data_IF_739996151063
#
_entry.id   IF_739996151063
#
_cell.length_a   1.000
_cell.length_b   1.000
_cell.length_c   1.000
_cell.angle_alpha   90.00
_cell.angle_beta   90.00
_cell.angle_gamma   90.00
#
_symmetry.space_group_name_H-M   'P 1'
#
loop_
_entity.id
_entity.type
_entity.pdbx_description
1 polymer ?
#
# COMPACT_ATOMS: atom_id res chain seq x y z
N UNK A 1 -22.21 11.20 -25.42
CA UNK A 1 -21.60 12.61 -24.71
C UNK A 1 -22.31 13.66 -24.07
N UNK A 2 -21.65 13.35 -22.87
CA UNK A 2 -22.53 14.05 -21.57
C UNK A 2 -22.41 15.80 -21.36
N UNK A 3 -23.08 16.57 -20.84
CA UNK A 3 -22.61 17.42 -20.66
C UNK A 3 -21.19 18.00 -19.98
N UNK A 4 -20.74 19.15 -20.38
CA UNK A 4 -19.38 19.49 -19.19
C UNK A 4 -19.38 20.03 -18.26
N UNK A 5 -18.49 20.28 -16.91
CA UNK A 5 -19.41 20.32 -15.68
C UNK A 5 -19.44 22.05 -16.10
N UNK A 6 -18.98 22.77 -16.20
CA UNK A 6 -19.34 23.92 -16.99
C UNK A 6 -20.44 24.34 -17.08
N UNK A 7 -21.43 23.12 -17.75
CA UNK A 7 -22.59 22.89 -18.29
C UNK A 7 -23.52 22.70 -17.82
N UNK A 8 -22.95 21.86 -16.69
CA UNK A 8 -24.35 21.58 -15.32
C UNK A 8 -25.31 22.71 -15.11
N UNK A 9 -26.27 22.65 -14.57
CA UNK A 9 -27.19 23.51 -13.87
C UNK A 9 -27.61 22.36 -12.25
N UNK A 10 -27.94 23.43 -11.87
CA UNK A 10 -29.19 22.69 -10.77
C UNK A 10 -30.06 21.38 -11.08
N UNK A 11 -30.69 21.74 -12.22
CA UNK A 11 -31.69 20.80 -12.91
C UNK A 11 -30.88 19.17 -12.74
N UNK A 12 -29.80 19.43 -13.41
CA UNK A 12 -29.00 18.01 -13.58
C UNK A 12 -28.76 17.44 -12.33
N UNK A 13 -28.71 18.01 -11.39
CA UNK A 13 -28.57 17.84 -10.15
C UNK A 13 -29.61 17.37 -9.08
N UNK A 14 -30.72 17.47 -9.27
CA UNK A 14 -31.80 17.20 -9.05
C UNK A 14 -32.56 16.23 -9.81
N UNK A 15 -32.39 15.61 -10.96
CA UNK A 15 -32.40 14.46 -12.01
C UNK A 15 -31.13 13.17 -11.45
N UNK A 16 -30.19 13.93 -10.73
CA UNK A 16 -29.30 13.38 -10.28
C UNK A 16 -29.56 12.12 -8.50
N UNK A 17 -30.80 12.79 -8.48
CA UNK A 17 -31.29 12.60 -7.27
C UNK A 17 -31.47 14.05 -6.01
N UNK A 18 -30.28 14.44 -5.92
CA UNK A 18 -30.61 15.52 -5.17
C UNK A 18 -32.07 16.32 -5.11
N UNK A 19 -32.27 17.16 -3.53
CA UNK A 19 -33.48 18.05 -3.46
C UNK A 19 -32.89 19.10 -3.94
N UNK A 20 -34.11 20.10 -3.92
CA UNK A 20 -33.96 21.88 -5.11
C UNK A 20 -33.21 22.56 -3.83
N UNK A 21 -33.21 22.47 -2.31
CA UNK A 21 -32.12 22.71 -1.72
C UNK A 21 -30.51 22.59 -1.46
N UNK A 22 -30.55 21.42 -1.43
CA UNK A 22 -28.76 20.31 -1.36
C UNK A 22 -28.28 21.01 -3.28
N UNK A 23 -29.35 21.06 -4.42
CA UNK A 23 -28.85 20.78 -5.49
C UNK A 23 -28.30 22.11 -5.51
N UNK A 24 -29.26 23.42 -5.27
CA UNK A 24 -28.51 25.08 -5.01
C UNK A 24 -27.15 25.31 -4.44
N UNK A 25 -27.38 24.38 -3.09
CA UNK A 25 -25.77 24.47 -2.42
C UNK A 25 -24.90 23.56 -2.86
N UNK A 26 -25.03 22.38 -3.50
CA UNK A 26 -24.14 21.47 -3.80
C UNK A 26 -23.35 22.13 -5.35
N UNK A 27 -24.24 22.75 -6.41
CA UNK A 27 -24.18 23.30 -7.38
C UNK A 27 -23.06 24.20 -7.35
N UNK A 28 -22.91 25.31 -6.39
CA UNK A 28 -22.13 26.23 -5.58
C UNK A 28 -20.91 26.32 -4.88
N UNK A 29 -20.98 24.98 -4.57
CA UNK A 29 -19.21 24.04 -3.56
C UNK A 29 -18.58 24.10 -5.23
N UNK A 30 -19.68 23.30 -6.23
CA UNK A 30 -18.84 22.65 -7.11
C UNK A 30 -18.28 23.73 -7.89
N UNK A 31 -18.83 24.65 -8.40
CA UNK A 31 -18.47 25.69 -9.29
C UNK A 31 -17.44 26.59 -8.73
N UNK A 32 -17.30 26.94 -7.15
CA UNK A 32 -16.38 27.02 -6.60
C UNK A 32 -14.47 26.66 -6.70
N UNK A 33 -15.08 25.11 -6.39
CA UNK A 33 -13.44 24.55 -6.12
C UNK A 33 -13.08 24.41 -7.61
N UNK A 34 -14.48 23.85 -9.00
CA UNK A 34 -13.54 24.19 -10.32
C UNK A 34 -13.09 25.64 -10.54
N UNK A 35 -13.42 26.97 -9.82
CA UNK A 35 -12.73 27.98 -10.22
C UNK A 35 -11.47 28.04 -9.42
N UNK A 36 -11.38 27.07 -8.52
CA UNK A 36 -10.14 27.17 -7.82
C UNK A 36 -9.02 26.39 -8.23
N UNK A 37 -9.75 25.43 -8.93
CA UNK A 37 -8.31 24.31 -9.71
C UNK A 37 -7.69 24.95 -10.46
N UNK A 38 -6.41 24.66 -10.36
CA UNK A 38 -5.54 25.42 -11.57
C UNK A 38 -5.64 24.72 -12.92
N UNK A 39 -6.16 25.30 -13.36
CA UNK A 39 -6.35 25.24 -15.17
C UNK A 39 -7.17 24.38 -15.56
N UNK A 40 -7.21 23.99 -16.98
CA UNK A 40 -8.25 23.62 -18.01
C UNK A 40 -8.40 22.06 -18.14
N UNK A 41 -7.46 21.28 -17.15
CA UNK A 41 -6.62 20.03 -17.30
C UNK A 41 -7.91 19.07 -16.15
N UNK A 42 -9.17 18.19 -16.96
CA UNK A 42 -10.37 17.47 -15.95
C UNK A 42 -9.26 17.07 -14.75
N UNK A 43 -8.17 16.17 -14.78
CA UNK A 43 -7.58 15.92 -13.80
C UNK A 43 -7.39 17.19 -12.45
N UNK A 44 -6.69 17.74 -12.65
CA UNK A 44 -6.94 19.19 -11.64
C UNK A 44 -8.13 19.45 -11.03
N UNK A 45 -9.34 19.65 -12.10
CA UNK A 45 -10.76 19.45 -11.64
C UNK A 45 -11.37 18.60 -10.60
N UNK A 46 -11.06 17.47 -11.11
CA UNK A 46 -11.68 16.09 -10.25
C UNK A 46 -10.74 16.00 -9.15
N UNK A 47 -9.33 16.19 -9.20
CA UNK A 47 -8.36 15.76 -7.71
C UNK A 47 -9.13 16.89 -7.12
N UNK A 48 -9.21 18.51 -7.57
CA UNK A 48 -9.83 19.58 -6.56
C UNK A 48 -11.10 19.10 -5.50
N UNK A 49 -12.50 17.95 -6.60
CA UNK A 49 -13.59 18.14 -5.80
C UNK A 49 -13.10 16.90 -5.17
N UNK A 50 -12.48 15.61 -5.28
CA UNK A 50 -11.65 14.88 -4.48
C UNK A 50 -11.51 15.41 -2.87
N UNK A 51 -10.22 16.10 -3.12
CA UNK A 51 -9.75 16.67 -1.86
C UNK A 51 -11.00 17.79 -0.97
N UNK A 52 -11.61 18.32 -1.51
CA UNK A 52 -12.66 18.86 -0.57
C UNK A 52 -13.89 17.88 -0.15
N UNK A 53 -13.43 16.66 -0.87
CA UNK A 53 -14.66 15.80 -0.47
C UNK A 53 -15.97 16.34 -0.51
N UNK A 54 -16.39 16.61 -1.82
CA UNK A 54 -17.70 17.28 -2.40
C UNK A 54 -18.26 16.36 -2.58
N UNK A 55 -18.07 14.98 -3.19
CA UNK A 55 -19.16 14.22 -3.04
C UNK A 55 -18.76 13.67 -1.72
N UNK A 56 -20.44 13.14 -1.09
CA UNK A 56 -20.27 12.03 0.00
C UNK A 56 -20.77 10.48 -0.48
N UNK A 57 -20.51 9.51 0.91
CA UNK A 57 -20.56 8.04 0.63
C UNK A 57 -22.22 7.42 0.41
N UNK A 58 -23.16 9.02 1.09
CA UNK A 58 -24.32 9.02 1.08
C UNK A 58 -25.25 9.68 -0.17
N UNK A 59 -24.61 10.10 -0.75
CA UNK A 59 -24.71 10.39 -2.03
C UNK A 59 -25.09 9.80 -2.77
N UNK A 60 -26.49 10.07 -3.88
CA UNK A 60 -26.78 9.32 -4.80
C UNK A 60 -26.08 8.79 -5.92
N UNK A 61 -26.16 7.77 -6.45
CA UNK A 61 -25.18 7.12 -7.07
C UNK A 61 -24.80 7.69 -8.51
N UNK A 62 -26.15 8.20 -9.18
CA UNK A 62 -25.83 9.40 -10.13
C UNK A 62 -25.44 10.37 -10.34
N UNK A 63 -25.66 10.78 -9.23
CA UNK A 63 -24.85 11.97 -8.69
C UNK A 63 -23.51 11.72 -8.98
N UNK A 64 -22.87 11.23 -8.37
CA UNK A 64 -21.42 10.59 -8.35
C UNK A 64 -20.60 10.27 -9.78
N UNK A 65 -22.00 9.91 -11.03
CA UNK A 65 -21.38 9.59 -12.29
C UNK A 65 -21.26 10.54 -12.78
N UNK A 66 -22.38 11.31 -12.58
CA UNK A 66 -23.05 12.87 -13.47
C UNK A 66 -21.58 13.92 -13.32
N UNK A 67 -21.02 13.66 -12.12
CA UNK A 67 -19.95 14.57 -11.90
C UNK A 67 -18.58 14.06 -12.59
N UNK A 68 -18.46 13.03 -12.49
CA UNK A 68 -17.49 12.36 -12.67
C UNK A 68 -17.34 12.64 -14.41
N UNK A 69 -18.58 11.86 -15.14
CA UNK A 69 -18.09 11.81 -16.60
C UNK A 69 -18.56 13.66 -16.98
N UNK A 70 -19.24 14.15 -16.04
CA UNK A 70 -19.06 15.61 -16.77
C UNK A 70 -17.98 16.28 -16.71
N UNK A 71 -16.77 16.12 -15.79
CA UNK A 71 -15.29 16.94 -15.40
C UNK A 71 -14.73 16.01 -16.99
N UNK A 72 -14.67 15.00 -16.46
CA UNK A 72 -14.01 14.00 -18.04
C UNK A 72 -14.54 13.59 -19.25
N UNK A 73 -15.78 14.79 -19.68
CA UNK A 73 -16.73 14.83 -21.10
C UNK A 73 -15.83 14.90 -22.07
N UNK A 74 -14.72 16.00 -21.89
CA UNK A 74 -13.79 15.55 -22.99
C UNK A 74 -12.16 15.12 -23.25
N UNK A 75 -12.46 14.08 -22.40
CA UNK A 75 -11.08 13.35 -21.84
C UNK A 75 -11.00 12.13 -23.15
N UNK A 76 -9.57 12.60 -23.87
CA UNK A 76 -9.45 11.22 -24.92
C UNK A 76 -8.41 10.10 -24.62
N UNK A 77 -9.58 8.92 -23.70
CA UNK A 77 -8.85 8.01 -23.41
C UNK A 77 -7.73 7.21 -24.02
N UNK A 78 -7.41 7.37 -25.61
CA UNK A 78 -6.67 6.67 -26.23
C UNK A 78 -5.17 7.72 -25.86
N UNK A 79 -5.28 8.73 -26.16
CA UNK A 79 -3.93 9.47 -25.57
C UNK A 79 -3.65 9.48 -23.55
N UNK A 80 -4.58 9.38 -23.06
CA UNK A 80 -4.52 9.21 -21.79
C UNK A 80 -4.48 8.55 -20.71
N UNK A 81 -4.95 7.51 -21.80
CA UNK A 81 -4.97 5.78 -20.56
C UNK A 81 -6.76 6.59 -19.97
N UNK A 82 -7.36 5.22 -19.42
CA UNK A 82 -8.28 5.66 -18.56
C UNK A 82 -8.22 7.20 -17.06
N UNK A 83 -9.15 7.76 -17.44
CA UNK A 83 -9.49 8.91 -16.72
C UNK A 83 -9.58 8.00 -15.00
N UNK A 84 -9.08 9.28 -14.23
CA UNK A 84 -8.57 8.72 -12.79
C UNK A 84 -9.51 8.96 -12.00
N UNK A 85 -10.22 8.24 -10.97
CA UNK A 85 -11.19 8.13 -10.53
C UNK A 85 -10.74 8.61 -8.54
N UNK A 86 -9.68 8.08 -8.32
CA UNK A 86 -9.24 8.87 -7.06
C UNK A 86 -7.77 8.99 -6.88
N UNK A 87 -7.54 9.87 -6.15
CA UNK A 87 -6.38 10.73 -5.27
C UNK A 87 -5.96 10.08 -4.27
N UNK A 88 -4.77 9.89 -3.89
CA UNK A 88 -4.64 10.34 -2.19
C UNK A 88 -4.03 11.40 -2.04
N UNK A 89 -4.59 11.64 -0.87
CA UNK A 89 -4.18 13.61 -0.05
C UNK A 89 -2.77 13.72 0.07
N UNK A 90 -2.20 14.23 0.02
CA UNK A 90 -0.83 14.56 0.91
C UNK A 90 -0.46 14.04 2.40
N UNK A 91 -1.36 14.16 3.02
CA UNK A 91 -1.55 13.69 4.57
C UNK A 91 -1.68 11.97 4.31
N UNK A 92 -2.23 11.46 3.04
CA UNK A 92 -2.41 9.59 3.36
C UNK A 92 -0.98 9.41 2.96
N UNK A 93 -0.79 10.32 1.48
CA UNK A 93 0.61 9.69 1.33
C UNK A 93 1.66 9.77 2.11
N UNK A 94 2.05 10.34 2.89
CA UNK A 94 3.13 10.29 3.93
C UNK A 94 2.82 9.55 4.85
N UNK A 95 1.46 9.09 4.98
CA UNK A 95 1.75 7.98 6.36
C UNK A 95 1.50 6.36 5.88
N UNK A 96 1.63 6.29 4.52
CA UNK A 96 2.00 5.26 3.71
C UNK A 96 3.34 4.89 3.94
N UNK A 97 3.57 3.56 4.07
CA UNK A 97 4.83 3.07 4.32
C UNK A 97 6.02 3.18 3.41
N UNK A 98 5.82 3.52 2.14
CA UNK A 98 6.75 4.38 1.20
C UNK A 98 6.93 5.87 1.93
N UNK A 99 5.89 6.04 2.02
CA UNK A 99 5.77 7.64 2.37
C UNK A 99 6.36 7.63 3.42
N UNK A 100 6.23 6.96 4.49
CA UNK A 100 7.34 7.45 5.56
C UNK A 100 8.90 7.19 5.45
N UNK A 101 9.02 6.63 4.71
CA UNK A 101 10.75 6.09 4.07
C UNK A 101 11.17 6.98 3.49
N UNK A 102 10.32 7.49 2.53
CA UNK A 102 10.68 8.84 1.74
C UNK A 102 10.60 10.42 2.76
N UNK A 103 9.36 10.58 3.23
CA UNK A 103 9.64 11.88 4.75
C UNK A 103 10.86 11.62 5.46
N UNK A 104 11.52 10.55 5.85
CA UNK A 104 12.64 9.96 6.76
C UNK A 104 14.03 10.70 5.94
N UNK A 105 13.98 9.92 4.53
CA UNK A 105 15.34 9.24 3.91
C UNK A 105 15.17 10.05 2.32
N UNK A 106 14.37 11.25 2.38
CA UNK A 106 13.88 11.85 0.68
C UNK A 106 15.03 12.82 0.62
N UNK A 107 15.11 13.69 1.71
CA UNK A 107 16.14 14.58 1.50
C UNK A 107 17.52 14.56 1.77
N UNK A 108 17.99 13.25 2.06
CA UNK A 108 19.29 12.68 2.02
C UNK A 108 19.91 11.99 0.70
N UNK A 109 18.69 11.63 0.24
CA UNK A 109 18.73 10.68 -1.18
C UNK A 109 18.93 11.52 -2.21
N UNK A 110 17.64 12.52 -2.49
CA UNK A 110 17.52 13.43 -3.25
C UNK A 110 17.85 14.52 -3.05
N UNK A 111 18.11 15.26 -2.35
CA UNK A 111 18.73 16.69 -2.29
C UNK A 111 17.68 17.17 -1.82
N UNK A 112 17.63 18.82 -2.67
CA UNK A 112 16.76 19.63 -3.09
C UNK A 112 16.00 19.41 -3.58
N UNK A 113 15.95 18.43 -4.62
CA UNK A 113 14.84 18.18 -5.73
C UNK A 113 13.82 16.95 -4.38
N UNK A 114 13.76 16.89 -3.26
CA UNK A 114 12.65 16.20 -2.70
C UNK A 114 11.59 17.39 -1.80
N UNK A 115 10.21 17.00 -2.38
CA UNK A 115 9.44 17.95 -1.96
C UNK A 115 7.96 17.02 -1.18
N UNK A 116 7.85 15.85 -1.62
CA UNK A 116 6.78 15.00 -0.62
C UNK A 116 7.09 13.98 -1.46
N UNK A 117 6.29 12.57 -1.01
CA UNK A 117 6.09 11.51 -1.30
C UNK A 117 5.40 11.50 -2.68
N UNK A 118 4.52 12.44 -2.98
CA UNK A 118 4.40 12.39 -4.15
C UNK A 118 4.84 12.95 -5.67
N UNK A 119 4.89 14.20 -5.09
CA UNK A 119 5.70 14.64 -6.41
C UNK A 119 7.41 14.30 -6.39
N UNK A 120 7.99 13.59 -5.76
CA UNK A 120 9.34 13.23 -5.35
C UNK A 120 9.35 11.39 -6.14
N UNK A 121 7.91 10.93 -6.65
CA UNK A 121 7.78 9.27 -6.26
C UNK A 121 8.71 8.97 -7.63
N UNK A 122 8.73 9.68 -8.52
CA UNK A 122 9.39 9.02 -9.91
C UNK A 122 10.51 9.14 -10.07
N UNK A 123 11.06 10.04 -8.86
CA UNK A 123 12.73 10.61 -8.48
C UNK A 123 13.00 9.57 -8.13
N UNK A 124 12.20 9.20 -6.73
CA UNK A 124 13.05 7.96 -5.70
C UNK A 124 12.90 6.83 -6.62
N UNK A 125 12.00 6.40 -7.30
CA UNK A 125 11.73 5.17 -8.19
C UNK A 125 12.73 5.19 -9.21
N UNK A 126 13.34 5.82 -9.85
CA UNK A 126 14.72 5.98 -10.78
C UNK A 126 16.02 6.08 -9.37
N UNK A 127 16.00 6.37 -8.67
CA UNK A 127 17.34 5.92 -7.40
C UNK A 127 16.95 4.79 -7.23
N UNK A 128 15.96 4.14 -6.86
CA UNK A 128 15.69 2.75 -6.38
C UNK A 128 16.71 2.11 -7.64
N UNK A 129 16.84 2.22 -8.99
CA UNK A 129 17.13 1.52 -10.23
C UNK A 129 18.22 2.05 -10.17
N UNK A 130 19.23 3.04 -10.36
CA UNK A 130 20.42 3.58 -10.47
C UNK A 130 21.24 3.49 -9.62
N UNK A 131 20.41 3.05 -8.68
CA UNK A 131 21.38 3.06 -7.16
C UNK A 131 20.62 2.09 -6.11
N UNK A 132 20.86 0.66 -6.29
CA UNK A 132 19.97 -0.36 -6.11
C UNK A 132 20.97 -0.71 -4.50
N UNK A 133 22.76 -0.09 -4.46
CA UNK A 133 23.12 -0.40 -3.19
C UNK A 133 22.35 0.37 -2.25
N UNK A 134 22.50 1.57 -2.10
CA UNK A 134 22.03 2.18 -1.32
C UNK A 134 20.69 2.41 -1.29
N UNK A 135 19.93 1.99 -2.32
CA UNK A 135 18.73 2.01 -1.69
C UNK A 135 17.97 0.71 -1.02
N UNK A 136 18.58 -0.38 -1.30
CA UNK A 136 18.15 -1.72 -0.66
C UNK A 136 18.67 -2.01 0.25
N UNK A 137 20.15 -1.46 0.58
CA UNK A 137 20.54 -1.22 1.99
C UNK A 137 19.48 -0.79 2.70
N UNK A 138 19.12 0.19 2.41
CA UNK A 138 18.03 1.53 3.44
C UNK A 138 16.63 0.58 3.55
N UNK A 139 16.52 -0.50 2.42
CA UNK A 139 15.01 -1.12 2.85
C UNK A 139 15.13 -1.99 3.51
N UNK A 140 16.50 -2.62 3.75
CA UNK A 140 16.52 -4.07 3.98
C UNK A 140 16.93 -3.56 5.77
N UNK A 141 17.27 -2.51 6.34
CA UNK A 141 17.73 -1.73 7.36
C UNK A 141 16.07 -1.54 8.09
N UNK A 142 15.36 -0.80 7.17
CA UNK A 142 13.69 -0.48 7.82
C UNK A 142 13.30 -1.43 8.03
N UNK A 143 13.59 -2.75 7.50
CA UNK A 143 12.39 -3.75 7.42
C UNK A 143 13.04 -5.19 8.61
N UNK A 144 14.06 -4.44 9.38
CA UNK A 144 14.56 -4.73 10.49
C UNK A 144 15.50 -6.15 10.34
N UNK A 145 15.66 -6.81 9.23
CA UNK A 145 16.25 -8.03 8.96
C UNK A 145 17.49 -8.60 9.48
N UNK A 146 17.11 -9.58 10.29
CA UNK A 146 18.56 -10.37 10.91
C UNK A 146 19.23 -10.97 10.00
N UNK A 147 20.66 -10.34 9.86
CA UNK A 147 21.66 -11.69 9.23
C UNK A 147 22.38 -11.82 10.01
N UNK A 148 23.25 -13.04 10.49
CA UNK A 148 23.81 -13.95 11.26
C UNK A 148 25.40 -13.88 10.63
N UNK A 149 25.29 -13.35 8.81
CA UNK A 149 26.69 -12.73 7.97
C UNK A 149 25.88 -12.02 7.35
N UNK A 150 26.39 -10.83 7.16
CA UNK A 150 26.32 -9.44 6.34
C UNK A 150 26.35 -9.82 4.64
N UNK A 151 25.59 -9.58 3.68
CA UNK A 151 25.79 -9.65 2.33
C UNK A 151 27.25 -8.84 2.07
N UNK A 152 27.42 -8.80 1.44
CA UNK A 152 29.69 -8.35 0.36
C UNK A 152 28.83 -7.01 -0.33
N UNK A 153 27.68 -7.16 -1.08
CA UNK A 153 26.88 -5.79 -1.33
C UNK A 153 25.39 -6.49 -1.52
N UNK A 154 24.85 -5.62 -1.94
CA UNK A 154 23.26 -5.81 -2.42
C UNK A 154 23.11 -6.82 -3.65
N UNK A 155 24.07 -6.13 -4.55
CA UNK A 155 23.53 -7.10 -6.42
C UNK A 155 24.70 -7.43 -6.62
N UNK A 156 25.40 -8.17 -6.85
CA UNK A 156 26.66 -8.98 -7.83
C UNK A 156 26.19 -9.41 -8.92
N UNK A 157 26.54 -8.20 -10.18
CA UNK A 157 26.00 -8.43 -11.82
C UNK A 157 26.90 -9.44 -12.85
N UNK A 158 27.70 -10.39 -11.82
CA UNK A 158 29.08 -10.95 -12.69
C UNK A 158 28.21 -12.10 -13.47
N UNK A 159 27.19 -12.33 -13.05
CA UNK A 159 26.23 -13.70 -14.03
C UNK A 159 25.47 -12.96 -14.41
N UNK A 160 24.43 -13.68 -15.50
CA UNK A 160 23.24 -13.20 -16.05
C UNK A 160 22.08 -13.42 -14.99
N UNK A 161 20.97 -12.35 -14.72
CA UNK A 161 20.55 -12.74 -13.71
C UNK A 161 20.44 -11.98 -12.51
N UNK A 162 21.74 -11.81 -11.99
CA UNK A 162 22.36 -11.40 -11.03
C UNK A 162 22.27 -11.98 -9.77
N UNK A 163 23.54 -11.99 -8.40
CA UNK A 163 23.43 -12.75 -7.14
C UNK A 163 22.73 -11.42 -6.23
N UNK A 164 21.59 -11.81 -5.68
CA UNK A 164 21.17 -10.81 -4.75
C UNK A 164 21.95 -11.15 -3.19
N UNK A 165 22.15 -10.19 -2.29
CA UNK A 165 22.71 -10.71 -1.31
C UNK A 165 23.83 -11.75 -1.04
N UNK A 166 25.44 -11.35 -1.88
CA UNK A 166 26.22 -12.67 -2.30
C UNK A 166 26.71 -12.86 -0.25
N UNK A 167 27.00 -13.87 0.09
CA UNK A 167 27.71 -14.14 1.43
C UNK A 167 26.59 -13.94 2.14
N UNK A 168 25.17 -14.02 1.93
CA UNK A 168 24.45 -13.01 3.30
C UNK A 168 24.03 -14.79 3.89
N UNK A 169 23.89 -14.93 5.26
CA UNK A 169 23.50 -15.65 6.19
C UNK A 169 22.64 -15.03 6.91
N UNK A 170 20.73 -15.57 6.24
CA UNK A 170 19.51 -15.61 7.50
C UNK A 170 19.16 -16.49 8.01
N UNK A 171 18.19 -16.24 8.48
CA UNK A 171 17.28 -17.18 8.66
C UNK A 171 15.45 -16.57 8.62
N UNK A 172 14.91 -17.00 8.09
CA UNK A 172 13.79 -16.24 8.14
C UNK A 172 12.73 -16.69 9.02
N UNK A 173 12.95 -17.81 9.12
CA UNK A 173 11.68 -17.51 10.67
C UNK A 173 12.26 -17.31 12.20
N UNK A 174 13.58 -17.10 12.24
CA UNK A 174 13.89 -16.11 12.72
C UNK A 174 13.83 -14.40 12.99
N UNK A 175 13.65 -14.18 11.13
CA UNK A 175 13.32 -12.72 11.00
C UNK A 175 11.82 -12.57 11.59
N UNK A 176 11.45 -13.92 11.39
CA UNK A 176 9.47 -13.50 11.71
C UNK A 176 9.26 -13.56 13.04
N UNK A 177 9.66 -14.57 13.73
CA UNK A 177 9.50 -15.28 15.12
C UNK A 177 10.07 -14.56 16.42
N UNK A 178 11.31 -13.50 16.13
CA UNK A 178 12.25 -12.92 17.18
C UNK A 178 11.60 -11.80 17.65
N UNK A 179 11.85 -11.47 18.74
CA UNK A 179 10.91 -9.89 19.20
C UNK A 179 11.97 -9.18 18.77
N UNK A 180 11.81 -7.98 18.26
CA UNK A 180 12.28 -6.65 17.72
C UNK A 180 11.79 -5.87 18.07
N UNK A 181 12.99 -4.66 18.78
CA UNK A 181 12.59 -3.31 19.11
C UNK A 181 12.28 -2.76 18.15
N UNK A 182 11.58 -3.34 16.83
CA UNK A 182 10.28 -2.79 16.26
C UNK A 182 9.15 -2.23 16.87
N UNK A 183 8.31 -1.27 16.65
CA UNK A 183 6.97 -1.12 17.26
C UNK A 183 5.93 -2.35 17.27
N UNK A 184 5.59 -3.38 17.61
CA UNK A 184 4.51 -3.46 17.73
C UNK A 184 4.46 -5.83 17.18
N UNK A 185 6.17 -5.39 17.93
CA UNK A 185 6.95 -6.60 17.77
C UNK A 185 7.46 -7.55 18.97
N UNK A 186 6.61 -6.77 19.64
CA UNK A 186 6.89 -7.89 21.02
C UNK A 186 6.36 -9.13 21.58
N UNK A 187 6.01 -9.80 22.43
CA UNK A 187 6.36 -11.61 22.60
C UNK A 187 4.87 -11.45 22.95
N UNK A 188 3.85 -10.62 23.22
CA UNK A 188 2.52 -10.43 23.82
C UNK A 188 1.51 -9.80 22.91
N UNK A 189 2.39 -9.72 21.51
CA UNK A 189 1.76 -8.98 19.82
C UNK A 189 0.92 -9.82 19.51
N UNK A 190 -0.13 -9.61 18.94
CA UNK A 190 -0.80 -10.55 18.12
C UNK A 190 0.06 -10.84 16.96
N UNK A 191 0.10 -12.38 16.23
CA UNK A 191 0.95 -12.68 15.30
C UNK A 191 -0.05 -12.98 14.63
N UNK A 192 -1.22 -14.79 14.57
CA UNK A 192 -1.66 -14.37 13.89
C UNK A 192 -3.81 -15.15 14.58
N UNK A 193 -4.66 -14.12 14.32
CA UNK A 193 -5.56 -14.04 13.98
C UNK A 193 -6.40 -14.66 12.66
N UNK A 194 -7.12 -16.09 13.45
CA UNK A 194 -7.92 -16.97 12.20
C UNK A 194 -9.36 -17.60 12.71
N UNK A 195 -9.98 -17.85 11.45
CA UNK A 195 -11.36 -18.57 12.25
C UNK A 195 -11.30 -19.69 12.00
N UNK A 196 -11.86 -20.94 12.05
CA UNK A 196 -12.41 -22.07 12.11
C UNK A 196 -13.03 -22.30 10.94
N UNK A 197 -13.18 -23.08 10.04
CA UNK A 197 -14.19 -23.08 8.59
C UNK A 197 -15.47 -23.73 9.54
N UNK A 198 -16.47 -23.02 8.91
CA UNK A 198 -17.93 -23.16 9.47
C UNK A 198 -17.96 -22.56 11.02
N UNK A 199 -17.31 -21.52 11.48
CA UNK A 199 -17.31 -21.00 12.74
C UNK A 199 -17.74 -19.59 12.14
N UNK A 200 -18.17 -19.01 12.00
CA UNK A 200 -18.71 -18.12 10.97
C UNK A 200 -18.84 -16.92 12.50
N UNK A 201 -19.93 -17.20 13.33
CA UNK A 201 -20.37 -16.95 14.39
C UNK A 201 -19.53 -16.48 15.67
N UNK A 202 -18.10 -17.59 15.94
CA UNK A 202 -17.23 -18.07 16.70
C UNK A 202 -16.45 -16.71 17.00
N UNK A 203 -16.18 -15.76 17.85
CA UNK A 203 -15.10 -15.39 18.01
C UNK A 203 -13.91 -15.58 17.81
N UNK A 204 -13.42 -14.74 16.76
CA UNK A 204 -11.77 -14.87 15.84
C UNK A 204 -10.87 -15.30 16.94
N UNK A 205 -10.24 -16.76 16.84
CA UNK A 205 -9.23 -17.04 17.31
C UNK A 205 -7.66 -16.35 17.46
N UNK A 206 -6.67 -15.92 18.01
CA UNK A 206 -5.64 -15.38 18.40
C UNK A 206 -4.87 -15.64 19.25
N UNK A 207 -3.53 -15.65 18.65
CA UNK A 207 -2.07 -15.99 18.69
C UNK A 207 -1.25 -15.15 19.03
N UNK A 208 -0.39 -15.27 20.20
CA UNK A 208 0.90 -14.12 20.04
C UNK A 208 2.34 -14.38 19.81
N UNK A 209 2.94 -13.60 19.29
CA UNK A 209 4.37 -14.40 18.87
C UNK A 209 4.95 -15.43 19.19
N UNK A 210 5.07 -15.03 21.10
CA UNK A 210 5.51 -16.09 21.72
C UNK A 210 4.81 -17.51 21.37
N UNK A 211 3.87 -17.58 21.67
CA UNK A 211 3.11 -18.89 21.46
C UNK A 211 3.31 -19.41 19.94
N UNK A 212 3.09 -18.50 18.89
CA UNK A 212 3.29 -18.76 17.81
C UNK A 212 5.26 -19.49 17.49
N UNK A 213 6.18 -18.85 18.11
CA UNK A 213 7.43 -19.28 18.25
C UNK A 213 7.43 -20.67 19.03
N UNK A 214 6.62 -20.89 20.19
CA UNK A 214 6.86 -21.75 21.17
C UNK A 214 6.79 -23.12 20.23
N UNK A 215 5.23 -23.03 19.06
CA UNK A 215 4.93 -24.03 18.45
C UNK A 215 5.62 -24.64 17.53
N UNK A 216 6.15 -23.39 16.93
CA UNK A 216 7.06 -23.67 15.70
C UNK A 216 8.23 -24.48 15.80
N UNK A 217 8.75 -23.62 16.76
CA UNK A 217 10.32 -24.27 17.82
C UNK A 217 10.18 -26.28 18.36
N UNK A 218 8.82 -26.27 18.66
CA UNK A 218 8.53 -27.87 18.85
C UNK A 218 8.23 -28.25 17.61
N UNK A 219 7.82 -28.08 16.78
CA UNK A 219 7.95 -28.47 14.99
C UNK A 219 8.90 -29.17 14.67
N UNK A 220 10.06 -28.01 14.67
CA UNK A 220 10.94 -27.70 14.08
C UNK A 220 12.28 -28.78 14.88
N UNK A 221 11.97 -28.75 16.57
CA UNK A 221 12.95 -29.72 17.14
C UNK A 221 12.27 -31.49 16.76
N UNK A 222 11.18 -31.64 16.41
CA UNK A 222 10.25 -32.86 16.29
C UNK A 222 11.58 -33.36 14.97
N UNK A 223 11.57 -32.56 13.82
CA UNK A 223 11.48 -32.67 12.31
C UNK A 223 12.96 -32.77 12.35
N UNK A 224 13.87 -32.38 13.37
CA UNK A 224 15.25 -31.96 12.97
C UNK A 224 16.15 -33.19 13.20
N UNK A 225 15.77 -34.41 13.66
CA UNK A 225 16.63 -35.25 13.23
C UNK A 225 16.35 -36.32 12.18
N UNK A 226 15.65 -35.96 11.28
CA UNK A 226 14.99 -36.34 9.91
C UNK A 226 15.28 -35.96 8.84
N UNK A 227 16.05 -34.63 9.19
CA UNK A 227 15.98 -33.97 7.91
C UNK A 227 16.88 -33.10 8.11
N UNK A 228 17.92 -33.01 7.12
CA UNK A 228 18.93 -31.70 6.88
C UNK A 228 18.58 -30.10 6.20
N UNK A 229 19.68 -29.66 6.62
CA UNK A 229 19.52 -28.16 5.58
C UNK A 229 19.93 -28.37 3.98
N UNK A 230 18.27 -28.53 3.21
CA UNK A 230 18.33 -28.11 1.45
C UNK A 230 17.76 -29.85 1.50
N UNK A 231 17.25 -30.18 2.34
CA UNK A 231 15.79 -31.35 2.40
C UNK A 231 14.60 -30.73 2.10
N UNK A 232 13.69 -31.07 1.00
CA UNK A 232 12.53 -30.68 0.60
C UNK A 232 11.52 -31.11 1.36
N UNK A 233 10.28 -30.48 2.47
CA UNK A 233 8.91 -31.18 3.00
C UNK A 233 8.31 -30.28 1.89
N UNK A 234 7.32 -30.89 1.20
CA UNK A 234 5.88 -31.39 1.02
C UNK A 234 4.83 -30.99 1.73
N UNK A 235 4.24 -29.63 1.74
CA UNK A 235 3.20 -29.54 2.82
C UNK A 235 1.75 -29.17 2.35
N UNK A 236 0.83 -30.36 2.54
CA UNK A 236 -0.51 -30.48 1.38
C UNK A 236 -1.65 -30.21 2.70
N UNK A 237 -1.79 -29.11 3.34
CA UNK A 237 -2.82 -28.46 4.21
C UNK A 237 -3.53 -27.73 3.61
N UNK A 238 -4.99 -27.20 4.28
CA UNK A 238 -5.55 -26.43 4.35
C UNK A 238 -4.83 -24.81 4.65
N UNK A 239 -5.78 -24.18 4.72
CA UNK A 239 -5.47 -22.73 4.75
C UNK A 239 -5.34 -22.72 6.98
N UNK A 240 -4.93 -23.70 7.51
CA UNK A 240 -5.00 -22.85 8.81
C UNK A 240 -3.55 -22.86 9.64
N UNK A 241 -3.88 -22.35 11.12
CA UNK A 241 -2.94 -22.37 11.83
C UNK A 241 -1.83 -22.81 11.97
N UNK A 242 -1.63 -23.82 11.80
CA UNK A 242 -0.92 -24.83 11.96
C UNK A 242 -0.35 -25.13 10.38
N UNK A 243 -0.78 -25.23 9.49
CA UNK A 243 -0.12 -24.72 7.89
C UNK A 243 1.60 -23.78 7.93
N UNK A 244 0.88 -22.87 8.98
CA UNK A 244 1.80 -21.41 9.07
C UNK A 244 2.89 -22.00 10.12
N UNK A 245 2.51 -22.72 10.64
CA UNK A 245 3.31 -23.39 11.80
C UNK A 245 4.30 -23.96 11.34
N UNK A 246 4.38 -25.05 11.02
CA UNK A 246 4.40 -26.28 10.00
C UNK A 246 5.84 -25.64 9.00
N UNK A 247 5.27 -24.35 8.22
CA UNK A 247 6.23 -23.47 7.14
C UNK A 247 7.50 -22.74 7.62
N UNK A 248 7.18 -22.86 8.86
CA UNK A 248 8.04 -21.79 9.31
C UNK A 248 9.18 -22.38 10.27
N UNK A 249 8.59 -24.20 10.49
CA UNK A 249 9.50 -25.22 11.62
C UNK A 249 10.64 -25.58 10.55
#
# INVERSE_FOLDING_TARGET
MGKSIEGLSCDDYVKAGLTLEDAKGFEKVVRDVISRSKGTDPRDQWKGLVDESVLKPWHPHPLHQLLYYSVYSNWDSSVHGPPLYWFPSPSQSKSTNLGRIMETHGSRLLGDSYKNPLDSFDLFRRYSVDCPEAYWSLVLDELSLVFRSPPRCILDKSKPGGTWLPDAVLNIAECCLMPLSHPKKEDDSLALVWRDEGSDDSPVNRMTLRELRQRVMLVANAISGSFAKGDTIAIDMPMTVDAVVIYLA
#
